data_IF_168071466412
#
_entry.id   IF_168071466412
#
_cell.length_a   1.000
_cell.length_b   1.000
_cell.length_c   1.000
_cell.angle_alpha   90.00
_cell.angle_beta   90.00
_cell.angle_gamma   90.00
#
_symmetry.space_group_name_H-M   'P 1'
#
loop_
_entity.id
_entity.type
_entity.pdbx_description
1 polymer ?
#
# COMPACT_ATOMS: atom_id res chain seq x y z
N UNK A 1 34.36 7.10 2.34
CA UNK A 1 32.20 6.87 2.37
C UNK A 1 32.07 6.78 3.95
N UNK A 2 32.46 5.88 4.66
CA UNK A 2 32.35 5.61 6.30
C UNK A 2 32.44 6.71 7.38
N UNK A 3 33.10 7.77 6.66
CA UNK A 3 34.03 9.08 7.82
C UNK A 3 32.89 10.27 7.37
N UNK A 4 31.73 10.28 6.47
CA UNK A 4 30.63 11.04 6.32
C UNK A 4 29.21 10.63 7.16
N UNK A 5 29.20 9.14 7.66
CA UNK A 5 28.17 8.48 8.43
C UNK A 5 28.37 9.17 9.80
N UNK A 6 27.18 9.73 10.23
CA UNK A 6 27.04 9.48 11.95
C UNK A 6 27.11 8.09 12.73
N UNK A 7 27.36 8.52 14.13
CA UNK A 7 27.84 7.35 14.59
C UNK A 7 27.08 5.58 14.61
N UNK A 8 25.64 6.27 14.06
CA UNK A 8 24.74 5.21 14.79
C UNK A 8 24.70 4.34 12.96
N UNK A 9 24.42 5.13 11.88
CA UNK A 9 24.71 4.40 10.55
C UNK A 9 25.88 3.78 10.35
N UNK A 10 27.09 4.29 11.00
CA UNK A 10 28.42 3.27 10.74
C UNK A 10 27.98 2.01 11.57
N UNK A 11 27.43 1.77 12.45
CA UNK A 11 27.10 0.28 12.74
C UNK A 11 25.94 -0.55 11.93
N UNK A 12 25.45 -0.24 11.32
CA UNK A 12 23.80 -0.60 10.55
C UNK A 12 24.80 -0.60 9.35
N UNK A 13 26.44 0.19 8.76
CA UNK A 13 26.34 -0.48 7.40
C UNK A 13 27.93 -1.21 7.39
N UNK A 14 27.80 -2.46 7.20
CA UNK A 14 28.90 -3.23 6.73
C UNK A 14 29.29 -3.35 4.97
N UNK A 15 30.26 -2.51 4.84
CA UNK A 15 30.87 -2.19 2.93
C UNK A 15 32.32 -3.54 3.34
N UNK A 16 31.92 -3.76 2.29
CA UNK A 16 32.83 -5.20 1.49
C UNK A 16 33.43 -4.95 0.27
N UNK A 17 34.13 -5.34 -0.11
CA UNK A 17 35.17 -4.72 -1.58
C UNK A 17 34.06 -4.92 -2.97
N UNK A 18 32.72 -5.90 -2.82
CA UNK A 18 32.53 -6.13 -3.62
C UNK A 18 30.58 -5.71 -3.64
N UNK A 19 30.39 -5.28 -1.98
CA UNK A 19 28.46 -4.92 -1.89
C UNK A 19 29.14 -4.05 -0.36
N UNK A 20 27.71 -3.32 -0.74
CA UNK A 20 27.16 -2.50 0.73
C UNK A 20 26.23 -3.35 1.22
N UNK A 21 26.05 -3.53 2.20
CA UNK A 21 24.98 -3.91 3.66
C UNK A 21 24.72 -2.93 4.37
N UNK A 22 23.29 -2.75 4.49
CA UNK A 22 22.58 -2.10 5.29
C UNK A 22 21.97 -3.38 6.62
N UNK A 23 22.34 -3.57 7.95
CA UNK A 23 21.78 -3.67 9.23
C UNK A 23 20.53 -3.38 9.64
N UNK A 24 19.68 -3.38 9.20
CA UNK A 24 18.13 -3.15 9.46
C UNK A 24 17.25 -4.22 10.46
N UNK A 25 18.67 -4.88 11.12
CA UNK A 25 17.73 -5.62 12.83
C UNK A 25 17.48 -4.60 13.43
N UNK A 26 16.39 -4.82 13.97
CA UNK A 26 15.51 -4.04 14.43
C UNK A 26 14.99 -2.63 14.97
N UNK A 27 15.16 -2.39 13.28
CA UNK A 27 14.36 -1.17 12.36
C UNK A 27 12.90 -2.15 12.00
N UNK A 28 11.94 -0.71 12.90
CA UNK A 28 10.67 -1.32 12.02
C UNK A 28 10.58 -0.56 10.59
N UNK A 29 10.34 -1.34 10.13
CA UNK A 29 10.25 -0.76 8.13
C UNK A 29 8.78 -1.19 7.61
N UNK A 30 7.96 0.03 7.43
CA UNK A 30 6.51 -0.44 6.90
C UNK A 30 6.09 -1.11 6.35
N UNK A 31 7.22 -1.11 5.06
CA UNK A 31 6.65 -2.10 3.79
C UNK A 31 6.98 -3.78 4.30
N UNK A 32 7.94 -3.77 5.21
CA UNK A 32 8.16 -5.21 5.65
C UNK A 32 6.54 -5.86 6.34
N UNK A 33 5.99 -5.12 7.48
CA UNK A 33 4.90 -5.19 7.50
C UNK A 33 3.74 -5.48 6.80
N UNK A 34 3.69 -4.33 5.67
CA UNK A 34 2.28 -4.32 4.95
C UNK A 34 2.48 -5.67 3.70
N UNK A 35 3.89 -6.26 3.41
CA UNK A 35 4.00 -7.65 3.20
C UNK A 35 3.12 -8.90 3.68
N UNK A 36 3.93 -8.99 4.73
CA UNK A 36 3.72 -9.76 6.16
C UNK A 36 2.39 -9.69 6.03
N UNK A 37 1.72 -9.21 6.07
CA UNK A 37 0.22 -8.68 6.61
C UNK A 37 -0.57 -9.13 5.50
N UNK A 38 -0.45 -8.54 4.37
CA UNK A 38 -1.23 -9.03 3.01
C UNK A 38 -0.81 -10.61 2.88
N UNK A 39 0.11 -10.82 2.82
CA UNK A 39 0.51 -12.86 2.79
C UNK A 39 -0.14 -13.26 3.84
N UNK A 40 -0.80 -13.09 5.05
CA UNK A 40 -1.12 -13.30 6.26
C UNK A 40 -2.61 -13.51 5.99
N UNK A 41 -3.24 -12.54 5.26
CA UNK A 41 -4.68 -12.28 5.05
C UNK A 41 -5.00 -13.63 3.73
N UNK A 42 -3.88 -13.44 2.80
CA UNK A 42 -3.88 -13.97 1.59
C UNK A 42 -3.84 -15.51 1.97
N UNK A 43 -3.50 -16.49 2.75
CA UNK A 43 -3.18 -17.38 3.49
C UNK A 43 -4.60 -17.40 4.32
N UNK A 44 -4.90 -16.86 4.78
CA UNK A 44 -6.70 -17.19 5.15
C UNK A 44 -8.03 -16.86 4.37
N UNK A 45 -7.57 -16.96 3.39
CA UNK A 45 -8.39 -16.37 2.25
C UNK A 45 -9.51 -15.50 1.97
N UNK A 46 -8.95 -14.32 2.92
CA UNK A 46 -9.67 -12.85 2.70
C UNK A 46 -10.40 -12.77 4.29
N UNK A 47 -10.24 -14.36 5.07
CA UNK A 47 -10.68 -13.95 6.24
C UNK A 47 -10.44 -12.83 7.67
N UNK A 48 -10.96 -12.18 7.55
CA UNK A 48 -10.64 -11.00 8.81
C UNK A 48 -11.72 -11.02 10.10
N UNK A 49 -10.75 -11.44 10.95
CA UNK A 49 -11.06 -10.93 12.21
C UNK A 49 -11.37 -9.90 12.99
N UNK A 50 -12.00 -9.31 13.37
CA UNK A 50 -11.94 -8.01 13.92
C UNK A 50 -10.36 -7.63 14.69
N UNK A 51 -9.65 -8.19 15.53
CA UNK A 51 -8.53 -8.37 15.51
C UNK A 51 -7.33 -7.75 14.56
N UNK A 52 -7.64 -8.51 13.25
CA UNK A 52 -7.10 -8.43 12.14
C UNK A 52 -7.04 -7.47 11.38
N UNK A 53 -8.45 -7.08 11.56
CA UNK A 53 -9.08 -6.11 11.08
C UNK A 53 -8.47 -4.31 11.58
N UNK A 54 -8.21 -4.48 12.83
CA UNK A 54 -7.67 -3.19 13.52
C UNK A 54 -6.40 -3.19 13.35
N UNK A 55 -5.73 -3.95 13.10
CA UNK A 55 -4.20 -4.52 12.64
C UNK A 55 -4.07 -3.92 11.26
N UNK A 56 -5.03 -4.33 9.95
CA UNK A 56 -4.92 -3.47 9.04
C UNK A 56 -4.96 -2.18 8.74
N UNK A 57 -6.08 -1.75 9.76
CA UNK A 57 -6.85 -0.40 9.58
C UNK A 57 -5.72 0.71 10.30
N UNK A 58 -4.81 0.36 11.29
CA UNK A 58 -3.63 0.91 12.03
C UNK A 58 -2.42 1.19 10.91
N UNK A 59 -2.55 0.27 10.26
CA UNK A 59 -1.06 -0.11 9.07
C UNK A 59 -0.92 1.04 7.91
N UNK A 60 -2.74 0.86 7.39
CA UNK A 60 -3.28 1.48 6.18
C UNK A 60 -2.82 3.12 6.78
N UNK A 61 -3.39 3.67 7.95
CA UNK A 61 -3.24 4.84 8.70
C UNK A 61 -1.81 5.58 8.52
N UNK A 62 -1.25 4.55 9.29
CA UNK A 62 0.56 5.30 9.29
C UNK A 62 0.66 5.05 8.10
N UNK A 63 0.19 4.58 7.32
CA UNK A 63 1.36 3.92 5.85
C UNK A 63 0.79 5.24 4.60
N UNK A 64 -0.71 5.82 5.12
CA UNK A 64 -1.36 6.59 3.58
C UNK A 64 -1.00 7.81 3.45
N UNK A 65 -1.39 7.59 2.10
CA UNK A 65 -0.66 9.25 1.62
C UNK A 65 1.26 9.25 1.50
N UNK A 66 2.12 8.62 1.82
CA UNK A 66 3.35 8.26 1.42
C UNK A 66 3.70 7.83 0.24
N UNK A 67 4.44 8.48 -0.56
CA UNK A 67 4.73 7.58 -1.70
C UNK A 67 6.29 6.91 -1.18
N UNK A 68 6.97 5.66 -1.78
CA UNK A 68 7.70 4.77 -1.27
C UNK A 68 8.87 5.34 -1.48
N UNK A 69 9.81 5.75 -0.68
CA UNK A 69 11.17 6.60 -1.59
C UNK A 69 11.22 8.03 -2.05
N UNK A 70 10.07 9.37 -1.00
CA UNK A 70 9.47 10.59 -2.20
C UNK A 70 11.01 10.84 -2.47
N UNK A 71 11.09 11.61 -3.76
CA UNK A 71 12.24 12.34 -3.97
C UNK A 71 13.43 11.42 -4.52
N UNK A 72 13.46 10.11 -4.65
CA UNK A 72 14.34 9.40 -5.12
C UNK A 72 14.75 9.35 -6.47
N UNK A 73 14.23 9.72 -7.07
CA UNK A 73 14.72 9.67 -9.02
C UNK A 73 15.59 10.91 -8.84
N UNK A 74 15.28 12.55 -7.98
CA UNK A 74 15.96 13.29 -7.80
C UNK A 74 17.55 13.04 -7.00
N UNK A 75 17.31 12.31 -5.93
CA UNK A 75 18.76 11.43 -5.39
C UNK A 75 19.63 10.42 -6.45
N UNK A 76 18.97 9.98 -7.32
CA UNK A 76 19.67 9.21 -8.31
C UNK A 76 19.83 10.12 -9.19
N UNK A 77 19.38 10.75 -9.47
CA UNK A 77 19.96 11.82 -10.97
C UNK A 77 21.73 12.50 -10.33
N UNK A 78 21.36 12.77 -9.12
CA UNK A 78 22.16 14.03 -8.26
C UNK A 78 23.70 12.93 -8.60
N UNK A 79 23.36 12.23 -7.62
CA UNK A 79 24.47 10.58 -7.25
C UNK A 79 24.72 10.26 -8.71
N UNK A 80 24.25 9.16 -9.48
CA UNK A 80 24.58 8.63 -10.41
C UNK A 80 24.33 9.42 -11.73
N UNK A 81 23.88 10.49 -11.96
CA UNK A 81 23.86 11.62 -13.26
C UNK A 81 22.23 10.21 -14.22
N UNK A 82 21.39 9.66 -13.07
CA UNK A 82 20.66 8.65 -13.55
C UNK A 82 21.00 7.53 -14.31
N UNK A 83 22.34 6.91 -14.33
CA UNK A 83 23.22 5.99 -15.55
C UNK A 83 22.83 4.58 -14.44
N UNK A 84 22.09 5.15 -13.15
CA UNK A 84 22.06 3.55 -12.31
C UNK A 84 20.85 2.34 -12.77
N UNK A 85 20.60 1.48 -12.28
CA UNK A 85 19.60 0.63 -12.31
C UNK A 85 18.41 0.88 -11.13
N UNK A 86 18.99 1.48 -9.90
CA UNK A 86 17.89 2.05 -8.93
C UNK A 86 16.35 2.08 -8.97
N UNK A 87 16.87 3.13 -9.96
CA UNK A 87 15.16 3.70 -10.54
C UNK A 87 14.43 2.50 -10.46
N UNK A 88 14.61 1.31 -11.41
CA UNK A 88 13.62 0.23 -11.69
C UNK A 88 13.67 -0.67 -10.69
N UNK A 89 14.57 -0.73 -9.69
CA UNK A 89 13.97 -0.85 -8.38
C UNK A 89 13.12 -0.47 -7.47
N UNK A 90 13.20 0.97 -7.09
CA UNK A 90 12.70 1.50 -6.33
C UNK A 90 10.97 1.43 -7.21
N UNK A 91 10.71 1.68 -8.30
CA UNK A 91 9.99 1.59 -9.22
C UNK A 91 8.96 0.49 -9.11
N UNK A 92 9.64 -1.00 -9.18
CA UNK A 92 8.80 -2.04 -8.36
C UNK A 92 8.22 -2.06 -7.27
N UNK A 93 9.31 -1.81 -6.25
CA UNK A 93 8.87 -1.73 -4.70
C UNK A 93 7.30 -1.15 -4.66
N UNK A 94 7.26 0.38 -5.63
CA UNK A 94 6.33 1.03 -5.36
C UNK A 94 5.09 0.40 -5.76
N UNK A 95 5.53 -0.13 -7.16
CA UNK A 95 4.41 -1.08 -7.48
C UNK A 95 3.60 -2.11 -6.29
N UNK A 96 4.58 -3.06 -5.91
CA UNK A 96 4.30 -4.11 -4.93
C UNK A 96 3.64 -3.30 -3.74
N UNK A 97 4.34 -2.35 -3.07
CA UNK A 97 3.39 -1.82 -2.01
C UNK A 97 1.87 -1.06 -2.03
N UNK A 98 1.71 -0.72 -3.33
CA UNK A 98 0.57 -0.32 -3.98
C UNK A 98 -0.01 -1.49 -4.21
N UNK A 99 0.10 -2.62 -4.74
CA UNK A 99 -0.32 -3.95 -4.50
C UNK A 99 -0.73 -3.94 -2.80
N UNK A 100 -0.04 -4.14 -2.53
CA UNK A 100 0.23 -5.10 -0.89
C UNK A 100 -1.35 -4.05 -0.04
N UNK A 101 -1.12 -2.53 -0.56
CA UNK A 101 -2.23 -1.93 0.14
C UNK A 101 -3.81 -2.26 -0.53
N UNK A 102 -3.66 -2.20 -1.65
CA UNK A 102 -4.74 -2.76 -2.16
C UNK A 102 -5.69 -3.70 -1.81
N UNK A 103 -4.84 -5.07 -1.66
CA UNK A 103 -5.73 -6.35 -1.02
C UNK A 103 -5.79 -5.80 0.87
N UNK A 104 -5.30 -5.37 1.17
CA UNK A 104 -5.30 -4.78 2.40
C UNK A 104 -6.94 -3.99 2.95
N UNK A 105 -6.84 -3.01 1.82
CA UNK A 105 -8.06 -2.30 1.29
C UNK A 105 -9.06 -2.84 1.23
N UNK A 106 -8.77 -3.83 0.47
CA UNK A 106 -10.36 -5.01 0.08
C UNK A 106 -10.47 -5.82 1.47
N UNK A 107 -9.46 -6.56 1.75
CA UNK A 107 -9.57 -7.29 3.33
C UNK A 107 -10.54 -6.36 4.01
N UNK A 108 -10.14 -5.45 4.39
CA UNK A 108 -10.54 -4.30 6.00
C UNK A 108 -12.00 -3.43 5.07
N UNK A 109 -12.34 -3.66 3.85
CA UNK A 109 -13.38 -3.27 3.81
C UNK A 109 -14.61 -4.22 3.50
N UNK A 110 -14.12 -5.50 3.33
CA UNK A 110 -15.03 -6.99 3.07
C UNK A 110 -16.01 -6.94 4.36
N UNK A 111 -14.67 -7.06 5.61
CA UNK A 111 -14.86 -7.37 7.20
C UNK A 111 -15.86 -5.91 7.70
N UNK A 112 -15.73 -4.52 7.43
CA UNK A 112 -16.54 -3.61 7.78
C UNK A 112 -17.65 -3.56 7.01
N UNK A 113 -18.17 -4.09 5.46
CA UNK A 113 -19.02 -4.62 5.30
C UNK A 113 -19.86 -5.57 5.98
N UNK A 114 -19.50 -6.55 6.25
CA UNK A 114 -20.13 -7.89 6.88
C UNK A 114 -20.65 -7.15 8.04
N UNK A 115 -19.78 -6.05 9.17
CA UNK A 115 -20.16 -5.68 10.24
C UNK A 115 -21.16 -4.40 9.93
N UNK A 116 -21.51 -4.03 8.79
CA UNK A 116 -22.65 -2.94 8.38
C UNK A 116 -21.86 -1.82 9.10
N UNK A 117 -20.56 -1.70 8.59
CA UNK A 117 -19.84 -0.44 8.77
C UNK A 117 -19.13 0.10 7.53
N UNK A 118 -19.70 0.09 6.29
CA UNK A 118 -19.01 0.58 5.38
C UNK A 118 -18.35 1.64 5.00
N UNK A 119 -19.12 2.52 5.59
CA UNK A 119 -18.25 4.03 5.55
C UNK A 119 -16.96 4.19 6.07
N UNK A 120 -16.46 3.51 6.89
CA UNK A 120 -15.01 3.41 7.47
C UNK A 120 -14.59 2.91 6.52
N UNK A 121 -14.69 1.93 5.43
CA UNK A 121 -13.55 1.49 4.33
C UNK A 121 -13.19 2.45 2.95
N UNK A 122 -14.34 4.10 3.16
CA UNK A 122 -14.51 4.90 1.94
C UNK A 122 -13.22 4.91 2.05
N UNK A 123 -12.51 5.81 2.79
CA UNK A 123 -10.57 6.19 2.56
C UNK A 123 -10.06 5.39 2.44
N UNK A 124 -9.96 4.56 3.03
CA UNK A 124 -8.88 3.34 2.80
C UNK A 124 -9.25 2.87 0.87
N UNK A 125 -10.42 2.85 0.73
CA UNK A 125 -11.16 2.14 -0.82
C UNK A 125 -10.45 3.88 -1.90
N UNK A 126 -10.84 4.85 -1.61
CA UNK A 126 -9.96 5.52 -2.28
C UNK A 126 -8.55 5.99 -2.58
N UNK A 127 -7.75 5.60 -1.26
CA UNK A 127 -6.28 5.90 -1.26
C UNK A 127 -5.87 4.56 -2.24
N UNK A 128 -6.38 3.23 -1.72
CA UNK A 128 -5.70 2.18 -2.23
C UNK A 128 -6.15 2.40 -3.91
N UNK A 129 -7.36 2.98 -4.11
CA UNK A 129 -7.21 3.28 -6.07
C UNK A 129 -6.90 3.99 -6.86
N UNK A 130 -6.75 5.18 -5.64
CA UNK A 130 -5.41 6.00 -6.20
C UNK A 130 -4.23 5.72 -6.58
N UNK A 131 -3.81 4.77 -5.85
CA UNK A 131 -1.95 4.09 -6.12
C UNK A 131 -2.44 2.91 -6.91
N UNK A 132 -3.60 2.40 -7.48
CA UNK A 132 -3.77 1.52 -8.15
C UNK A 132 -4.98 1.64 -9.32
N UNK A 133 -5.38 2.60 -9.94
CA UNK A 133 -6.10 2.68 -11.22
C UNK A 133 -6.53 1.95 -11.14
N UNK A 134 -5.83 0.36 -12.01
CA UNK A 134 -6.46 -0.55 -12.45
C UNK A 134 -7.14 -1.90 -11.92
N UNK A 135 -7.47 -1.79 -10.88
CA UNK A 135 -8.06 -2.27 -10.01
C UNK A 135 -9.01 -2.31 -9.75
N UNK A 136 -10.61 -2.77 -10.97
CA UNK A 136 -11.63 -2.59 -10.61
C UNK A 136 -12.06 -3.19 -10.03
N UNK A 137 -11.86 -4.31 -8.99
CA UNK A 137 -12.17 -4.97 -7.86
C UNK A 137 -12.69 -3.80 -6.58
N UNK A 138 -11.27 -3.00 -6.46
CA UNK A 138 -11.40 -1.60 -5.31
C UNK A 138 -12.37 -0.70 -6.05
N UNK A 139 -12.55 -0.50 -6.89
CA UNK A 139 -13.85 0.18 -7.24
C UNK A 139 -15.36 -0.09 -7.23
N UNK A 140 -15.23 -2.12 -7.72
CA UNK A 140 -16.51 -2.03 -7.21
C UNK A 140 -16.80 -2.27 -5.79
N UNK A 141 -15.84 -2.19 -5.14
CA UNK A 141 -15.88 -2.15 -3.09
C UNK A 141 -16.42 -0.86 -3.09
N UNK A 142 -15.87 0.25 -4.01
CA UNK A 142 -15.93 1.77 -3.40
C UNK A 142 -17.73 2.23 -3.68
N UNK A 143 -17.70 1.64 -4.91
CA UNK A 143 -19.37 1.59 -5.41
C UNK A 143 -20.23 1.17 -4.12
N UNK A 144 -19.97 0.18 -4.02
CA UNK A 144 -20.91 -0.27 -2.78
C UNK A 144 -21.05 0.22 -1.45
N UNK A 145 -19.61 0.39 -1.46
CA UNK A 145 -19.61 1.45 0.45
C UNK A 145 -20.46 2.81 -0.01
N UNK A 146 -20.52 3.35 -1.45
CA UNK A 146 -21.48 4.47 -1.46
C UNK A 146 -22.56 4.16 -1.65
N UNK A 147 -22.99 3.12 -2.69
CA UNK A 147 -24.36 2.70 -2.32
C UNK A 147 -25.34 2.55 -0.82
N UNK A 148 -24.08 2.00 -0.12
CA UNK A 148 -24.45 1.36 1.30
C UNK A 148 -24.92 2.68 2.17
N UNK A 149 -23.99 3.90 2.00
CA UNK A 149 -23.93 5.07 3.16
C UNK A 149 -24.67 5.79 1.88
N UNK A 150 -25.44 5.72 1.27
CA UNK A 150 -26.59 6.77 0.62
C UNK A 150 -25.79 7.87 -0.37
N UNK A 151 -24.61 7.86 -0.64
CA UNK A 151 -24.04 8.58 -1.37
C UNK A 151 -23.69 8.22 -3.09
N UNK A 152 -25.11 8.31 -3.58
CA UNK A 152 -25.26 7.99 -4.76
C UNK A 152 -24.69 8.56 -5.75
N UNK A 153 -24.16 9.60 -6.26
CA UNK A 153 -24.02 10.42 -6.56
C UNK A 153 -22.31 10.04 -7.01
N UNK A 154 -22.00 9.61 -6.04
CA UNK A 154 -20.00 9.69 -5.91
C UNK A 154 -19.93 8.08 -6.50
N UNK A 155 -20.85 7.25 -6.27
CA UNK A 155 -20.91 6.01 -6.76
C UNK A 155 -21.42 5.46 -7.89
N UNK A 156 -22.05 6.66 -8.53
CA UNK A 156 -22.65 6.81 -10.05
C UNK A 156 -21.22 7.53 -10.58
N UNK A 157 -19.86 8.42 -10.36
CA UNK A 157 -18.95 8.89 -10.42
C UNK A 157 -18.01 7.69 -11.10
N UNK A 158 -17.95 7.11 -9.88
CA UNK A 158 -16.72 5.85 -9.78
C UNK A 158 -16.99 4.99 -10.90
N UNK A 159 -18.56 4.48 -11.19
CA UNK A 159 -19.10 3.91 -11.93
C UNK A 159 -18.96 4.06 -13.68
N UNK A 160 -18.76 5.24 -13.69
CA UNK A 160 -18.38 5.86 -15.22
C UNK A 160 -17.10 5.67 -15.22
N UNK A 161 -16.41 6.42 -14.82
CA UNK A 161 -14.61 6.27 -14.74
C UNK A 161 -14.23 4.87 -15.00
N UNK A 162 -14.87 3.85 -14.20
CA UNK A 162 -14.27 3.06 -14.61
C UNK A 162 -15.18 1.71 -15.37
N UNK A 163 -15.80 2.38 -16.16
CA UNK A 163 -17.06 1.54 -16.69
C UNK A 163 -17.76 0.10 -16.01
N UNK A 164 -18.10 0.49 -15.08
CA UNK A 164 -18.45 -0.38 -14.28
C UNK A 164 -20.14 -0.68 -14.64
N UNK A 165 -20.66 -1.94 -14.81
CA UNK A 165 -21.74 -2.31 -15.46
C UNK A 165 -22.63 -2.73 -14.08
N UNK A 166 -23.64 -2.32 -14.04
CA UNK A 166 -24.86 -2.52 -13.33
C UNK A 166 -24.95 -4.42 -12.56
N UNK A 167 -24.55 -4.79 -12.26
CA UNK A 167 -24.73 -6.01 -11.59
C UNK A 167 -23.76 -7.30 -12.03
N UNK A 168 -23.16 -7.37 -10.77
CA UNK A 168 -22.68 -8.98 -10.27
C UNK A 168 -22.18 -8.84 -8.65
N UNK A 169 -23.55 -8.85 -7.98
CA UNK A 169 -23.12 -9.82 -6.92
C UNK A 169 -24.04 -10.81 -6.73
N UNK A 170 -22.58 -11.39 -6.64
CA UNK A 170 -23.00 -13.16 -6.79
C UNK A 170 -22.52 -14.07 -4.93
#
# INVERSE_FOLDING_TARGET
MQSALGADLKGMVRITSTQLRLDLTGIEVDFIALSELSARIARRRGLVDAKLAEEVSQLLESTAGGEFLSGFEQLEHQVTAGRGGAREVVEQARVAIASWRADLATALAQHLEAIGRPQASIAFLRSALAQSPEREDLARLLVAAYMQTGQIERAEEVRLDYRLSQGEVR
#
